data_IF_981127271307
#
_entry.id   IF_981127271307
#
_cell.length_a   1.000
_cell.length_b   1.000
_cell.length_c   1.000
_cell.angle_alpha   90.00
_cell.angle_beta   90.00
_cell.angle_gamma   90.00
#
_symmetry.space_group_name_H-M   'P 1'
#
loop_
_entity.id
_entity.type
_entity.pdbx_description
1 polymer ?
#
# COMPACT_ATOMS: atom_id res chain seq x y z
N UNK A 1 66.65 15.42 19.97
CA UNK A 1 65.29 16.18 19.62
C UNK A 1 64.70 15.35 19.08
N UNK A 2 63.34 14.88 19.97
CA UNK A 2 62.75 14.05 18.79
C UNK A 2 61.15 14.67 19.03
N UNK A 3 60.66 15.53 17.81
CA UNK A 3 59.42 15.54 17.54
C UNK A 3 58.17 14.68 17.80
N UNK A 4 57.53 14.92 18.65
CA UNK A 4 56.64 14.37 18.58
C UNK A 4 55.38 14.79 17.78
N UNK A 5 54.69 14.28 17.10
CA UNK A 5 53.52 14.57 15.59
C UNK A 5 52.31 14.19 16.48
N UNK A 6 51.73 15.09 16.67
CA UNK A 6 50.38 14.99 17.18
C UNK A 6 49.06 14.85 16.24
N UNK A 7 48.09 13.65 16.56
CA UNK A 7 47.50 13.17 15.96
C UNK A 7 46.17 14.53 15.50
N UNK A 8 45.64 14.24 14.54
CA UNK A 8 44.50 15.34 14.68
C UNK A 8 43.58 14.61 15.28
N UNK A 9 42.71 15.33 16.43
CA UNK A 9 40.93 14.98 16.68
C UNK A 9 40.44 15.47 15.99
N UNK A 10 39.79 14.61 15.17
CA UNK A 10 38.50 14.47 14.26
C UNK A 10 37.20 14.86 15.36
N UNK A 11 36.59 16.14 15.26
CA UNK A 11 35.21 16.41 16.17
C UNK A 11 34.11 15.73 15.22
N UNK A 12 33.31 15.65 15.90
CA UNK A 12 32.10 14.75 15.68
C UNK A 12 30.91 15.48 14.35
N UNK A 13 30.49 15.76 13.46
CA UNK A 13 29.67 16.65 12.92
C UNK A 13 28.41 16.25 13.66
N UNK A 14 28.02 17.15 14.04
CA UNK A 14 26.78 17.13 14.49
C UNK A 14 25.00 17.10 13.68
N UNK A 15 24.60 15.50 13.29
CA UNK A 15 23.38 16.06 12.21
C UNK A 15 22.44 16.32 13.16
N UNK A 16 21.96 17.47 12.20
CA UNK A 16 20.70 18.15 12.93
C UNK A 16 19.15 17.34 13.22
N UNK A 17 18.59 17.55 14.32
CA UNK A 17 17.27 17.41 14.50
C UNK A 17 16.05 17.08 13.69
N UNK A 18 15.45 16.01 13.28
CA UNK A 18 14.41 15.12 13.00
C UNK A 18 13.52 15.65 14.25
N UNK A 19 12.96 16.72 14.30
CA UNK A 19 11.26 16.89 14.72
C UNK A 19 10.04 16.27 14.36
N UNK A 20 9.81 14.80 13.98
CA UNK A 20 8.61 14.62 13.54
C UNK A 20 7.89 14.23 14.67
N UNK A 21 6.17 15.11 15.00
CA UNK A 21 5.09 14.46 15.55
C UNK A 21 4.51 13.25 15.34
N UNK A 22 4.29 12.37 15.25
CA UNK A 22 4.01 11.02 15.16
C UNK A 22 2.41 11.37 16.23
N UNK A 23 1.35 11.47 15.64
CA UNK A 23 -0.33 11.41 16.35
C UNK A 23 -0.49 10.08 16.15
N UNK A 24 -0.79 8.96 16.35
CA UNK A 24 -1.64 7.56 16.41
C UNK A 24 -2.42 7.59 17.69
N UNK A 25 -3.96 7.28 17.47
CA UNK A 25 -4.31 7.01 18.89
C UNK A 25 -4.79 7.46 19.97
N UNK A 26 -4.49 9.38 20.14
CA UNK A 26 -4.52 9.60 21.62
C UNK A 26 -3.88 9.69 22.27
N UNK A 27 -2.62 9.45 21.59
CA UNK A 27 -1.06 9.66 23.25
C UNK A 27 0.06 10.25 22.83
N UNK A 28 0.33 11.34 22.75
CA UNK A 28 1.59 11.99 23.09
C UNK A 28 2.37 11.52 23.63
N UNK A 29 3.72 10.90 23.13
CA UNK A 29 4.56 10.15 23.76
C UNK A 29 5.93 11.32 22.94
N UNK A 30 6.85 12.17 23.81
CA UNK A 30 7.81 12.33 23.74
C UNK A 30 9.06 11.94 23.69
N UNK A 31 9.69 11.18 22.47
CA UNK A 31 11.15 10.55 22.19
C UNK A 31 12.18 11.14 22.13
N UNK A 32 13.28 11.62 23.18
CA UNK A 32 14.39 12.01 23.14
C UNK A 32 15.81 10.94 22.97
N UNK A 33 15.35 10.23 21.58
CA UNK A 33 16.52 9.22 21.34
C UNK A 33 17.47 9.90 20.51
N UNK A 34 18.80 10.02 20.75
CA UNK A 34 20.40 10.40 20.53
C UNK A 34 20.50 8.91 19.51
N UNK A 35 20.80 8.99 18.26
CA UNK A 35 21.77 7.79 17.40
C UNK A 35 22.95 8.02 17.41
N UNK A 36 23.60 7.50 17.52
CA UNK A 36 25.36 7.53 17.19
C UNK A 36 25.10 6.21 16.16
N UNK A 37 25.35 7.15 15.02
CA UNK A 37 25.79 6.49 13.37
C UNK A 37 27.75 6.14 13.43
N UNK A 38 28.26 4.99 14.14
CA UNK A 38 29.45 5.32 13.81
C UNK A 38 29.75 4.49 12.45
N UNK A 39 30.42 5.41 11.09
CA UNK A 39 31.24 5.10 10.00
C UNK A 39 31.99 4.04 10.04
N UNK A 40 31.64 2.20 10.23
CA UNK A 40 32.79 1.55 9.15
C UNK A 40 32.15 -0.28 9.65
N UNK A 41 32.05 -1.04 8.26
CA UNK A 41 31.11 -1.90 8.82
C UNK A 41 32.41 -3.10 9.33
N UNK A 42 32.35 -4.26 9.69
CA UNK A 42 30.98 -4.74 10.07
C UNK A 42 30.37 -5.02 11.35
N UNK A 43 30.61 -4.25 12.20
CA UNK A 43 30.38 -4.96 13.34
C UNK A 43 29.47 -3.55 14.02
N UNK A 44 27.85 -3.93 14.49
CA UNK A 44 26.97 -3.17 15.16
C UNK A 44 27.30 -4.06 16.45
N UNK A 45 27.96 -2.72 17.76
CA UNK A 45 27.98 -3.30 19.21
C UNK A 45 26.56 -2.45 19.39
N UNK A 46 26.20 -3.63 19.60
CA UNK A 46 24.96 -2.99 20.65
C UNK A 46 25.30 -3.01 22.33
N UNK A 47 24.89 -1.63 22.86
CA UNK A 47 25.08 -1.16 24.27
C UNK A 47 24.00 -1.40 24.47
N UNK A 48 23.54 -1.89 25.57
CA UNK A 48 22.33 -2.72 25.88
C UNK A 48 21.55 -1.02 27.27
N UNK A 49 21.18 0.01 26.76
CA UNK A 49 20.70 0.90 27.47
C UNK A 49 18.94 0.53 27.42
N UNK A 50 18.78 0.71 28.48
CA UNK A 50 17.07 0.33 28.76
C UNK A 50 16.14 1.11 28.17
N UNK A 51 15.28 0.79 26.86
CA UNK A 51 14.19 1.07 26.13
C UNK A 51 13.72 0.00 25.40
N UNK A 52 12.49 -0.31 26.08
CA UNK A 52 11.15 -1.27 25.74
C UNK A 52 10.85 -0.93 24.47
N UNK A 53 10.74 -0.02 24.29
CA UNK A 53 9.96 1.21 23.03
C UNK A 53 10.93 0.82 21.73
N UNK A 54 12.10 0.90 22.07
CA UNK A 54 13.25 0.26 20.61
C UNK A 54 12.70 -0.72 19.74
N UNK A 55 12.74 -2.00 20.53
CA UNK A 55 12.71 -3.70 20.04
C UNK A 55 11.01 -3.66 19.59
N UNK A 56 10.09 -3.01 19.81
CA UNK A 56 8.92 -3.59 19.12
C UNK A 56 8.82 -2.29 17.79
N UNK A 57 9.31 -1.49 17.79
CA UNK A 57 10.07 -0.59 16.80
C UNK A 57 10.54 -0.96 15.89
N UNK A 58 11.31 -2.11 16.03
CA UNK A 58 12.35 -2.86 15.02
C UNK A 58 12.18 -3.75 14.96
N UNK A 59 10.74 -4.61 15.70
CA UNK A 59 10.17 -6.14 15.03
C UNK A 59 9.32 -5.35 13.67
N UNK A 60 8.80 -4.46 13.68
CA UNK A 60 7.82 -3.59 12.40
C UNK A 60 8.66 -3.88 11.37
N UNK A 61 9.85 -3.08 11.48
CA UNK A 61 10.56 -3.00 10.28
C UNK A 61 11.66 -3.94 9.56
N UNK A 62 11.54 -5.14 10.72
CA UNK A 62 12.83 -6.06 10.35
C UNK A 62 12.10 -7.85 10.21
N UNK A 63 11.21 -7.82 9.98
CA UNK A 63 10.04 -8.73 10.17
C UNK A 63 11.30 -10.11 9.12
N UNK A 64 11.51 -10.14 8.57
CA UNK A 64 12.06 -11.24 7.95
C UNK A 64 14.07 -11.26 8.01
N UNK A 65 14.08 -10.10 8.40
CA UNK A 65 15.56 -9.79 8.68
C UNK A 65 15.84 -10.36 9.87
N UNK A 66 15.07 -10.25 11.33
CA UNK A 66 15.26 -10.19 12.72
C UNK A 66 14.74 -11.70 12.91
N UNK A 67 14.34 -12.50 11.97
CA UNK A 67 14.08 -14.22 12.32
C UNK A 67 15.71 -14.53 12.11
N UNK A 68 16.20 -14.48 11.02
CA UNK A 68 17.40 -14.58 10.56
C UNK A 68 18.48 -14.16 11.61
N UNK A 69 18.60 -13.19 12.05
CA UNK A 69 19.01 -12.57 13.17
C UNK A 69 19.19 -13.80 14.31
N UNK A 70 17.84 -13.61 15.16
CA UNK A 70 17.48 -14.53 16.41
C UNK A 70 18.21 -16.40 15.47
N UNK A 71 17.90 -16.75 14.79
CA UNK A 71 18.77 -18.06 14.43
C UNK A 71 20.39 -17.87 13.65
N UNK A 72 20.64 -17.02 13.17
CA UNK A 72 21.86 -16.83 13.70
C UNK A 72 22.60 -16.88 15.28
N UNK A 73 21.79 -16.13 16.12
CA UNK A 73 22.77 -15.99 17.14
C UNK A 73 22.43 -16.84 18.15
N UNK A 74 21.48 -17.76 17.80
CA UNK A 74 20.81 -19.50 18.48
C UNK A 74 22.50 -20.15 18.33
N UNK A 75 22.78 -20.26 16.52
CA UNK A 75 23.95 -20.86 16.57
C UNK A 75 24.84 -20.74 17.07
N UNK A 76 25.28 -19.06 17.55
CA UNK A 76 26.60 -19.01 18.41
C UNK A 76 26.40 -18.93 19.77
N UNK A 77 25.79 -19.03 19.75
CA UNK A 77 24.88 -18.62 21.72
C UNK A 77 25.37 -20.34 22.49
N UNK A 78 25.61 -21.63 21.24
CA UNK A 78 26.09 -23.22 21.68
C UNK A 78 27.57 -23.05 22.34
N UNK A 79 28.53 -21.80 22.32
CA UNK A 79 29.86 -21.71 22.02
C UNK A 79 30.50 -21.60 23.25
N UNK A 80 29.83 -20.78 24.38
CA UNK A 80 30.62 -20.22 25.55
C UNK A 80 29.80 -20.84 26.95
N UNK A 81 31.16 -21.28 27.28
CA UNK A 81 31.07 -22.27 28.57
C UNK A 81 30.56 -21.39 29.68
N UNK A 82 29.80 -20.87 30.13
CA UNK A 82 29.86 -20.19 31.53
C UNK A 82 27.98 -20.22 31.22
N UNK A 83 27.61 -20.72 32.39
CA UNK A 83 26.34 -21.16 32.64
C UNK A 83 25.73 -19.88 33.46
N UNK A 84 26.27 -19.36 34.28
CA UNK A 84 25.33 -17.84 35.31
C UNK A 84 25.42 -17.09 33.94
N UNK A 85 26.14 -16.35 32.67
CA UNK A 85 25.80 -15.87 31.87
C UNK A 85 24.42 -15.85 31.00
N UNK A 86 24.00 -16.93 31.03
CA UNK A 86 23.12 -17.70 30.03
C UNK A 86 21.23 -17.12 30.62
N UNK A 87 21.28 -16.99 31.69
CA UNK A 87 19.91 -16.59 32.46
C UNK A 87 19.25 -15.19 31.77
N UNK A 88 19.89 -13.95 31.79
CA UNK A 88 19.06 -13.34 31.66
C UNK A 88 18.85 -12.89 29.83
N UNK A 89 20.10 -13.67 29.37
CA UNK A 89 19.65 -14.19 27.95
C UNK A 89 18.41 -14.60 27.34
N UNK A 90 18.29 -15.62 27.98
CA UNK A 90 17.17 -17.05 27.74
C UNK A 90 15.80 -16.09 28.47
N UNK A 91 15.97 -15.39 29.02
CA UNK A 91 14.79 -14.36 29.82
C UNK A 91 14.66 -13.53 28.52
N UNK A 92 15.35 -13.04 27.65
CA UNK A 92 15.19 -11.70 26.79
C UNK A 92 14.85 -12.96 25.39
N UNK A 93 15.26 -13.56 25.38
CA UNK A 93 14.76 -14.76 24.39
C UNK A 93 13.44 -14.83 24.17
N UNK A 94 12.75 -15.52 25.47
CA UNK A 94 11.66 -15.73 25.47
C UNK A 94 10.55 -14.87 25.46
N UNK A 95 11.23 -13.67 26.17
CA UNK A 95 9.86 -12.23 26.03
C UNK A 95 9.51 -11.72 24.16
N UNK A 96 10.56 -11.88 23.93
CA UNK A 96 10.89 -11.64 22.15
C UNK A 96 10.03 -12.29 21.45
N UNK A 97 10.07 -14.09 21.84
CA UNK A 97 9.21 -14.53 21.02
C UNK A 97 7.80 -14.77 21.79
N UNK A 98 8.08 -14.07 22.90
CA UNK A 98 6.53 -13.95 23.33
C UNK A 98 5.64 -12.72 22.81
N UNK A 99 6.83 -12.05 22.34
CA UNK A 99 6.05 -10.81 21.69
C UNK A 99 5.93 -10.99 20.18
N UNK A 100 6.93 -11.61 19.20
CA UNK A 100 6.58 -12.24 18.10
C UNK A 100 5.51 -12.89 17.74
N UNK A 101 4.89 -14.01 18.63
CA UNK A 101 4.14 -14.93 19.14
C UNK A 101 2.47 -14.15 18.52
N UNK A 102 2.62 -13.00 19.75
CA UNK A 102 0.92 -12.24 19.63
C UNK A 102 1.25 -11.45 18.52
N UNK A 103 2.38 -10.38 18.05
CA UNK A 103 2.06 -9.95 16.70
C UNK A 103 1.43 -10.86 15.88
N UNK A 104 2.29 -11.71 15.63
CA UNK A 104 1.56 -13.16 14.82
C UNK A 104 0.06 -13.40 14.68
N UNK A 105 0.06 -13.55 16.31
CA UNK A 105 -1.43 -13.78 16.35
C UNK A 105 -2.81 -13.07 16.44
N UNK A 106 -1.89 -11.68 16.37
CA UNK A 106 -3.19 -10.39 16.18
C UNK A 106 -2.97 -10.49 14.75
N UNK A 107 -1.52 -10.24 13.98
CA UNK A 107 -2.14 -10.26 12.12
C UNK A 107 -3.24 -11.35 11.80
N UNK A 108 -2.92 -12.61 12.30
CA UNK A 108 -3.70 -13.59 11.86
C UNK A 108 -5.26 -13.02 12.33
N UNK A 109 -5.67 -12.71 13.37
CA UNK A 109 -7.30 -12.19 13.76
C UNK A 109 -7.63 -11.15 12.88
N UNK A 110 -6.70 -10.22 12.61
CA UNK A 110 -7.32 -8.77 11.71
C UNK A 110 -7.68 -9.43 10.30
N UNK A 111 -6.45 -10.49 9.74
CA UNK A 111 -6.43 -11.29 8.74
C UNK A 111 -7.80 -12.13 8.76
N UNK A 112 -8.29 -12.86 9.56
CA UNK A 112 -9.52 -13.57 9.50
C UNK A 112 -10.79 -12.44 10.03
N UNK A 113 -10.88 -11.46 10.67
CA UNK A 113 -11.51 -10.47 10.80
C UNK A 113 -12.18 -9.95 9.65
N UNK A 114 -10.96 -9.59 8.86
CA UNK A 114 -10.54 -8.94 7.54
C UNK A 114 -11.76 -10.01 6.41
N UNK A 115 -11.04 -11.10 6.36
CA UNK A 115 -11.76 -12.36 5.63
C UNK A 115 -12.98 -12.83 6.25
N UNK A 116 -14.01 -12.49 7.45
CA UNK A 116 -15.70 -12.59 7.80
C UNK A 116 -16.39 -11.30 7.82
N UNK A 117 -15.45 -10.03 7.04
CA UNK A 117 -16.66 -8.90 6.66
C UNK A 117 -17.36 -9.10 5.20
N UNK A 118 -18.44 -9.28 5.87
CA UNK A 118 -19.32 -9.32 4.84
C UNK A 118 -19.20 -8.62 3.38
N UNK A 119 -19.21 -9.16 2.01
CA UNK A 119 -18.95 -8.61 1.03
C UNK A 119 -20.00 -7.53 0.71
N UNK A 120 -19.58 -6.10 0.32
CA UNK A 120 -20.97 -5.45 -0.13
C UNK A 120 -21.35 -5.60 -1.32
N UNK A 121 -22.85 -5.83 -1.45
CA UNK A 121 -23.91 -5.98 -3.11
C UNK A 121 -24.04 -4.75 -2.64
N UNK A 122 -24.14 -3.90 -4.34
CA UNK A 122 -24.46 -2.69 -4.45
C UNK A 122 -26.20 -2.55 -4.53
N UNK A 123 -26.95 -1.75 -4.32
CA UNK A 123 -28.22 -1.50 -4.28
C UNK A 123 -29.02 -1.18 -5.59
N UNK A 124 -28.15 -0.96 -6.26
CA UNK A 124 -28.09 -0.24 -7.76
C UNK A 124 -27.53 -1.59 -8.56
N UNK A 125 -29.23 -2.19 -9.36
CA UNK A 125 -28.88 -2.91 -10.45
C UNK A 125 -29.04 -2.32 -11.99
N UNK A 126 -27.54 -2.28 -12.73
CA UNK A 126 -27.29 -1.78 -13.93
C UNK A 126 -28.47 -2.59 -15.11
N UNK A 127 -28.99 -1.92 -16.03
CA UNK A 127 -29.37 -1.95 -16.80
C UNK A 127 -28.53 -2.38 -18.78
N UNK A 128 -27.42 -2.20 -18.54
CA UNK A 128 -26.48 -2.70 -19.36
C UNK A 128 -26.44 -1.03 -20.30
N UNK A 129 -26.71 -0.10 -20.51
CA UNK A 129 -26.82 1.18 -21.18
C UNK A 129 -26.19 1.53 -20.50
N UNK A 130 -25.42 1.57 -19.42
CA UNK A 130 -24.59 2.76 -18.29
C UNK A 130 -23.38 3.06 -19.32
N UNK A 131 -23.36 4.62 -19.24
CA UNK A 131 -21.76 5.03 -20.02
C UNK A 131 -21.56 6.26 -19.04
N UNK A 132 -20.38 5.40 -18.42
CA UNK A 132 -19.34 6.65 -17.35
C UNK A 132 -18.61 7.59 -18.83
N UNK A 133 -18.75 8.73 -17.75
CA UNK A 133 -17.99 9.78 -18.41
C UNK A 133 -17.26 10.41 -17.58
N UNK A 134 -15.78 9.59 -17.44
CA UNK A 134 -14.52 9.82 -16.19
C UNK A 134 -13.89 11.25 -17.04
N UNK A 135 -14.25 12.63 -16.40
CA UNK A 135 -13.75 13.82 -16.52
C UNK A 135 -12.43 13.82 -15.66
N UNK A 136 -11.17 14.42 -17.06
CA UNK A 136 -10.07 14.56 -16.44
C UNK A 136 -9.80 15.52 -16.71
N UNK A 137 -8.07 15.71 -16.29
CA UNK A 137 -7.20 17.10 -16.71
C UNK A 137 -6.69 17.10 -17.74
N UNK A 138 -7.24 15.93 -18.68
CA UNK A 138 -6.67 15.79 -20.06
C UNK A 138 -7.79 15.81 -20.95
N UNK A 139 -9.07 15.56 -20.19
CA UNK A 139 -9.82 15.31 -21.14
C UNK A 139 -11.01 14.30 -21.21
N UNK A 140 -12.09 14.28 -21.82
CA UNK A 140 -13.18 13.17 -20.91
C UNK A 140 -12.83 11.98 -21.98
N UNK A 141 -12.98 10.76 -20.92
CA UNK A 141 -12.71 9.39 -21.49
C UNK A 141 -14.35 8.90 -21.22
N UNK A 142 -14.83 8.40 -22.73
CA UNK A 142 -16.42 7.42 -22.01
C UNK A 142 -15.93 5.82 -22.33
N UNK A 143 -17.12 5.32 -21.77
CA UNK A 143 -16.78 4.08 -20.90
C UNK A 143 -18.45 3.66 -21.03
N UNK A 144 -18.42 2.78 -22.25
CA UNK A 144 -19.70 1.34 -22.03
C UNK A 144 -19.46 0.63 -20.93
N UNK A 145 -20.66 0.74 -19.92
CA UNK A 145 -20.36 -0.32 -18.78
C UNK A 145 -20.73 -1.60 -18.71
N UNK A 146 -20.40 -2.47 -18.84
CA UNK A 146 -20.31 -3.93 -19.23
C UNK A 146 -21.44 -4.59 -17.79
N UNK A 147 -22.75 -3.80 -17.57
CA UNK A 147 -23.74 -3.83 -16.56
C UNK A 147 -24.12 -5.65 -16.44
N UNK A 148 -24.72 -6.34 -17.89
CA UNK A 148 -24.66 -8.25 -18.04
C UNK A 148 -23.95 -9.00 -17.52
N UNK A 149 -22.17 -8.21 -17.76
CA UNK A 149 -21.68 -9.37 -17.47
C UNK A 149 -20.54 -9.29 -15.93
N UNK A 150 -20.92 -7.56 -15.27
CA UNK A 150 -20.03 -7.72 -13.95
C UNK A 150 -20.89 -6.53 -12.77
N UNK A 151 -22.15 -7.13 -13.15
CA UNK A 151 -23.37 -6.10 -11.95
C UNK A 151 -22.70 -5.79 -10.93
N UNK A 152 -22.05 -6.63 -9.90
CA UNK A 152 -21.56 -5.93 -8.72
C UNK A 152 -20.30 -4.76 -9.03
N UNK A 153 -19.69 -5.14 -9.81
CA UNK A 153 -18.77 -3.88 -10.47
C UNK A 153 -19.02 -2.68 -11.13
N UNK A 154 -19.89 -2.74 -11.52
CA UNK A 154 -20.91 -1.75 -12.43
C UNK A 154 -21.86 -1.06 -11.09
N UNK A 155 -22.52 -2.08 -10.62
CA UNK A 155 -23.41 -1.46 -9.47
C UNK A 155 -22.45 -0.06 -8.72
N UNK A 156 -21.63 -1.34 -8.30
CA UNK A 156 -20.76 -0.65 -7.17
C UNK A 156 -20.15 0.86 -7.35
N UNK A 157 -19.38 0.90 -8.96
CA UNK A 157 -18.78 2.33 -9.10
C UNK A 157 -19.90 3.20 -9.85
N UNK A 158 -21.08 2.85 -10.37
CA UNK A 158 -21.67 3.79 -10.42
C UNK A 158 -22.53 3.94 -8.86
N UNK A 159 -23.16 3.58 -8.09
CA UNK A 159 -23.13 4.09 -6.50
C UNK A 159 -21.58 4.83 -5.84
N UNK A 160 -20.53 4.59 -6.33
CA UNK A 160 -19.64 5.47 -5.61
C UNK A 160 -19.37 6.72 -6.69
N UNK A 161 -19.61 6.46 -8.18
CA UNK A 161 -19.39 7.54 -9.06
C UNK A 161 -20.81 8.73 -8.42
N UNK A 162 -21.95 8.71 -8.02
CA UNK A 162 -23.45 9.02 -7.84
C UNK A 162 -23.45 9.92 -6.60
N UNK A 163 -22.06 9.30 -6.02
CA UNK A 163 -21.52 10.10 -4.40
C UNK A 163 -20.52 10.89 -4.12
N UNK A 164 -20.14 11.19 -5.72
CA UNK A 164 -18.79 12.11 -6.11
C UNK A 164 -17.58 11.33 -4.76
N UNK A 165 -17.78 10.05 -4.88
CA UNK A 165 -16.33 9.24 -4.23
C UNK A 165 -15.40 9.66 -5.14
N UNK A 166 -15.32 9.61 -6.79
CA UNK A 166 -13.74 10.03 -6.93
C UNK A 166 -13.74 11.25 -7.51
N UNK A 167 -14.42 12.25 -7.37
CA UNK A 167 -14.10 14.27 -7.40
C UNK A 167 -12.81 13.93 -6.65
N UNK A 168 -11.83 14.68 -7.54
CA UNK A 168 -10.41 15.14 -6.93
C UNK A 168 -9.38 14.05 -6.81
N UNK A 169 -9.83 13.18 -7.25
CA UNK A 169 -8.96 11.71 -7.12
C UNK A 169 -8.15 11.69 -7.96
N UNK A 170 -6.42 11.21 -7.83
CA UNK A 170 -5.42 11.55 -8.99
C UNK A 170 -5.17 9.88 -9.40
N UNK A 171 -4.66 9.75 -10.76
CA UNK A 171 -4.04 8.65 -10.76
C UNK A 171 -2.97 8.66 -10.17
N UNK A 172 -2.76 7.59 -9.23
CA UNK A 172 -1.49 7.49 -8.57
C UNK A 172 -0.51 6.16 -8.96
N UNK A 173 -0.81 5.52 -10.27
CA UNK A 173 -0.38 4.43 -10.86
C UNK A 173 0.01 4.47 -11.91
N UNK A 174 0.92 4.21 -13.41
CA UNK A 174 1.47 4.50 -14.33
C UNK A 174 2.25 3.68 -14.66
N UNK A 175 1.91 2.60 -15.56
CA UNK A 175 3.25 1.42 -16.26
C UNK A 175 2.73 1.39 -17.40
N UNK A 176 3.87 1.64 -18.74
CA UNK A 176 4.06 2.46 -19.38
C UNK A 176 3.42 1.10 -20.69
N UNK A 177 2.72 1.35 -21.51
CA UNK A 177 2.39 0.00 -22.38
C UNK A 177 1.77 -0.99 -21.41
N UNK A 178 1.01 -0.58 -20.50
CA UNK A 178 0.28 -1.81 -19.22
C UNK A 178 -0.84 -0.75 -18.92
N UNK A 179 -1.12 -0.69 -17.87
CA UNK A 179 -2.20 -0.01 -17.74
C UNK A 179 -2.05 1.69 -16.73
N UNK A 180 -2.94 2.79 -16.59
CA UNK A 180 -3.11 3.58 -15.68
C UNK A 180 -4.08 3.19 -14.89
N UNK A 181 -3.67 3.39 -13.53
CA UNK A 181 -4.53 3.43 -12.41
C UNK A 181 -5.17 4.46 -11.22
N UNK A 182 -6.61 4.29 -10.96
CA UNK A 182 -6.78 5.75 -9.85
C UNK A 182 -8.05 4.96 -8.95
N UNK A 183 -8.97 6.28 -8.68
CA UNK A 183 -9.67 5.38 -7.46
C UNK A 183 -9.03 5.17 -5.80
N UNK A 184 -8.01 5.53 -5.30
CA UNK A 184 -7.58 5.41 -4.16
C UNK A 184 -7.90 7.04 -3.66
N UNK A 185 -8.98 6.74 -2.51
CA UNK A 185 -9.09 8.04 -1.33
C UNK A 185 -8.31 8.56 -0.82
N UNK A 186 -6.93 7.88 -0.77
CA UNK A 186 -5.80 8.74 0.07
C UNK A 186 -5.28 9.80 -0.87
N UNK A 187 -5.62 9.63 -1.87
CA UNK A 187 -5.02 11.12 -2.86
C UNK A 187 -5.80 12.05 -2.99
N UNK A 188 -7.21 12.09 -2.13
CA UNK A 188 -7.66 13.71 -2.04
C UNK A 188 -7.62 14.89 -1.93
N UNK A 189 -6.80 14.50 -0.56
CA UNK A 189 -6.34 15.76 -0.13
C UNK A 189 -4.66 16.31 -0.68
N UNK A 190 -3.96 15.20 -1.51
CA UNK A 190 -3.04 15.56 -2.00
C UNK A 190 -3.18 16.24 -3.25
N UNK A 191 -1.93 17.36 -3.43
CA UNK A 191 -2.01 18.08 -5.03
C UNK A 191 -0.78 16.65 -5.73
N UNK A 192 -1.19 17.26 -7.15
CA UNK A 192 -0.27 16.64 -8.17
C UNK A 192 0.92 16.17 -8.03
N UNK A 193 1.81 17.30 -7.23
CA UNK A 193 3.18 17.10 -7.12
C UNK A 193 3.56 16.22 -6.02
N UNK A 194 2.85 16.25 -5.06
CA UNK A 194 2.61 15.19 -3.40
C UNK A 194 2.16 13.91 -4.25
N UNK A 195 1.41 13.39 -5.22
CA UNK A 195 0.96 12.37 -5.24
C UNK A 195 2.37 12.11 -6.10
N UNK A 196 2.80 12.62 -7.37
CA UNK A 196 3.73 12.36 -7.96
C UNK A 196 4.94 12.00 -7.04
N UNK A 197 5.37 12.38 -6.30
CA UNK A 197 6.68 12.50 -5.20
C UNK A 197 6.12 10.82 -4.40
N UNK A 198 4.80 10.90 -3.90
CA UNK A 198 4.65 9.78 -3.38
C UNK A 198 4.39 8.50 -3.83
N UNK A 199 4.21 8.71 -5.45
CA UNK A 199 4.23 7.70 -5.98
C UNK A 199 5.45 6.60 -6.37
N UNK A 200 6.41 7.35 -6.02
CA UNK A 200 7.55 6.20 -5.70
C UNK A 200 8.04 5.83 -4.58
N UNK A 201 7.22 5.98 -3.32
CA UNK A 201 7.64 5.89 -2.04
C UNK A 201 6.20 4.58 -1.37
N UNK A 202 6.71 3.21 -1.32
CA UNK A 202 5.90 2.18 -1.11
C UNK A 202 5.09 2.54 0.35
N UNK A 203 5.89 3.57 1.27
CA UNK A 203 4.95 3.50 2.55
C UNK A 203 4.11 5.16 2.68
N UNK A 204 4.25 5.17 1.18
CA UNK A 204 2.94 6.58 1.17
C UNK A 204 2.06 6.27 1.43
N UNK A 205 1.34 5.29 1.33
CA UNK A 205 0.30 4.19 1.58
C UNK A 205 -0.87 4.45 0.31
N UNK A 206 -0.29 5.20 -0.79
CA UNK A 206 -0.90 5.00 -2.35
C UNK A 206 -1.38 3.99 -2.54
N UNK A 207 -2.40 3.83 -3.25
CA UNK A 207 -2.55 2.66 -3.56
C UNK A 207 -3.19 1.31 -2.70
N UNK A 208 -3.59 1.64 -1.35
CA UNK A 208 -4.20 0.69 0.07
C UNK A 208 -5.16 1.47 0.42
N UNK A 209 -6.14 2.77 -0.46
CA UNK A 209 -7.50 3.20 0.39
C UNK A 209 -8.31 2.50 -0.38
N UNK A 210 -9.72 2.45 0.15
CA UNK A 210 -10.58 2.26 -0.97
C UNK A 210 -12.17 2.41 0.09
N UNK A 211 -13.11 2.29 -0.38
CA UNK A 211 -14.64 2.95 0.14
C UNK A 211 -14.59 2.51 1.69
N UNK A 212 -14.23 1.76 2.16
CA UNK A 212 -14.26 1.20 3.61
C UNK A 212 -14.98 -0.33 3.32
N UNK A 213 -15.16 -1.26 2.30
CA UNK A 213 -15.40 -2.79 2.70
C UNK A 213 -14.81 -3.26 0.83
N UNK A 214 -14.90 -4.20 0.62
CA UNK A 214 -14.70 -5.03 -0.33
C UNK A 214 -16.03 -5.64 -1.28
N UNK A 215 -15.76 -6.00 -2.26
CA UNK A 215 -16.86 -6.44 -2.57
C UNK A 215 -16.80 -7.82 -3.72
N UNK A 216 -17.42 -8.75 -4.07
CA UNK A 216 -17.09 -10.37 -4.70
C UNK A 216 -16.78 -9.96 -5.92
N UNK A 217 -15.84 -10.52 -7.08
CA UNK A 217 -14.99 -10.92 -8.26
C UNK A 217 -15.86 -11.73 -8.84
N UNK A 218 -15.88 -10.97 -9.85
CA UNK A 218 -16.70 -11.63 -11.24
C UNK A 218 -15.96 -12.46 -12.51
N UNK A 219 -14.69 -11.66 -12.47
CA UNK A 219 -13.97 -12.21 -13.57
C UNK A 219 -14.06 -14.21 -13.54
N UNK A 220 -14.39 -14.67 -12.48
CA UNK A 220 -14.65 -16.26 -13.43
C UNK A 220 -16.69 -16.30 -13.51
N UNK A 221 -17.19 -15.50 -13.63
CA UNK A 221 -18.56 -15.46 -14.16
C UNK A 221 -18.98 -14.98 -15.43
N UNK A 222 -18.00 -13.66 -14.96
CA UNK A 222 -18.27 -12.58 -16.45
C UNK A 222 -17.52 -13.14 -17.73
N UNK A 223 -18.39 -13.53 -18.79
CA UNK A 223 -18.19 -14.62 -19.92
C UNK A 223 -17.54 -13.64 -21.10
N UNK A 224 -17.45 -12.41 -20.84
CA UNK A 224 -16.58 -11.05 -21.83
C UNK A 224 -15.49 -10.83 -20.61
N UNK A 225 -15.02 -11.52 -20.10
CA UNK A 225 -13.68 -10.67 -19.27
C UNK A 225 -12.53 -10.74 -20.00
N UNK A 226 -12.66 -9.61 -20.79
CA UNK A 226 -10.99 -9.41 -21.73
C UNK A 226 -10.47 -8.31 -21.82
N UNK A 227 -9.32 -7.83 -21.43
CA UNK A 227 -8.61 -7.09 -21.11
C UNK A 227 -7.75 -6.16 -22.44
N UNK A 228 -8.88 -5.81 -23.51
CA UNK A 228 -8.50 -5.19 -24.49
C UNK A 228 -7.95 -3.80 -24.01
N UNK A 229 -7.52 -3.29 -24.94
CA UNK A 229 -7.57 -1.60 -25.46
C UNK A 229 -8.02 -0.71 -24.81
N UNK A 230 -7.78 -0.17 -23.89
CA UNK A 230 -9.06 1.08 -23.35
C UNK A 230 -10.24 -0.21 -22.10
N UNK A 231 -9.74 -1.16 -21.92
CA UNK A 231 -10.46 -2.12 -20.89
C UNK A 231 -10.63 -1.30 -19.54
N UNK A 232 -11.61 -1.23 -18.96
CA UNK A 232 -12.18 -0.73 -17.89
C UNK A 232 -12.01 -1.79 -16.10
N UNK A 233 -11.24 -1.72 -15.91
CA UNK A 233 -11.19 -3.00 -14.98
C UNK A 233 -10.63 -2.58 -13.41
N UNK A 234 -11.10 -3.39 -12.44
CA UNK A 234 -11.39 -3.48 -10.92
C UNK A 234 -9.89 -3.88 -10.52
N UNK A 235 -9.03 -2.58 -9.67
CA UNK A 235 -8.15 -3.19 -9.28
C UNK A 235 -8.19 -4.37 -7.50
N UNK A 236 -7.25 -4.89 -7.43
CA UNK A 236 -7.75 -5.60 -6.18
C UNK A 236 -6.42 -6.00 -5.35
N UNK A 237 -6.23 -6.36 -4.24
CA UNK A 237 -5.30 -6.76 -3.59
C UNK A 237 -4.70 -8.89 -3.58
N UNK A 238 -4.17 -9.65 -3.44
CA UNK A 238 -4.24 -10.75 -3.77
C UNK A 238 -5.78 -11.74 -3.08
N UNK A 239 -6.28 -10.88 -2.17
CA UNK A 239 -7.42 -11.68 -1.81
C UNK A 239 -8.17 -11.56 -3.73
N UNK A 240 -8.93 -12.11 -4.11
CA UNK A 240 -9.66 -11.78 -5.53
C UNK A 240 -10.72 -11.07 -4.77
N UNK A 241 -11.28 -11.27 -3.66
CA UNK A 241 -12.94 -10.60 -3.20
C UNK A 241 -12.27 -8.90 -2.05
N UNK A 242 -11.16 -8.73 -2.84
CA UNK A 242 -10.81 -7.41 -2.33
C UNK A 242 -10.57 -6.53 -3.12
N UNK A 243 -11.45 -6.18 -4.18
CA UNK A 243 -11.96 -4.90 -4.78
C UNK A 243 -12.80 -4.30 -3.74
N UNK A 244 -12.64 -2.91 -4.43
CA UNK A 244 -13.58 -1.43 -3.85
C UNK A 244 -13.57 -0.42 -4.35
N UNK A 245 -12.63 0.44 -4.80
CA UNK A 245 -12.88 1.27 -5.81
C UNK A 245 -11.90 1.65 -6.37
N UNK A 246 -10.52 0.97 -6.42
CA UNK A 246 -9.60 1.31 -7.49
C UNK A 246 -10.07 0.55 -9.03
N UNK A 247 -9.70 1.40 -9.81
CA UNK A 247 -9.81 1.09 -11.05
C UNK A 247 -8.66 0.99 -12.30
N UNK A 248 -8.07 0.79 -13.10
CA UNK A 248 -7.38 0.61 -14.16
C UNK A 248 -8.28 0.79 -15.37
N UNK A 249 -7.31 1.47 -16.11
CA UNK A 249 -7.34 1.56 -17.35
C UNK A 249 -6.07 1.18 -18.25
N UNK A 250 -6.69 0.00 -19.31
CA UNK A 250 -5.55 -0.79 -20.12
C UNK A 250 -5.08 0.51 -20.95
N UNK A 251 -3.45 0.18 -21.52
CA UNK A 251 -3.24 0.82 -21.91
C UNK A 251 -2.46 -0.44 -22.87
N UNK A 252 -3.43 -0.92 -23.85
CA UNK A 252 -3.01 -2.13 -24.63
C UNK A 252 -3.81 -3.19 -24.14
N UNK A 253 -3.24 -4.32 -25.10
CA UNK A 253 -4.46 -5.76 -24.69
C UNK A 253 -3.67 -6.25 -23.34
N UNK A 254 -3.94 -7.14 -22.53
CA UNK A 254 -3.47 -7.35 -21.61
C UNK A 254 -4.32 -8.53 -20.76
N UNK A 255 -4.18 -9.49 -21.78
CA UNK A 255 -4.89 -11.05 -21.83
C UNK A 255 -4.55 -11.60 -20.66
N UNK A 256 -3.37 -11.36 -19.84
CA UNK A 256 -2.27 -11.98 -18.91
C UNK A 256 -3.36 -11.87 -17.55
N UNK A 257 -3.98 -10.62 -17.54
CA UNK A 257 -5.20 -10.47 -16.10
C UNK A 257 -6.45 -10.80 -16.82
N UNK A 258 -6.86 -11.28 -17.62
CA UNK A 258 -8.26 -11.81 -18.18
C UNK A 258 -9.02 -13.00 -17.10
N UNK A 259 -7.81 -13.80 -16.28
CA UNK A 259 -8.30 -15.01 -15.60
C UNK A 259 -7.80 -14.31 -13.86
N UNK A 260 -7.73 -13.08 -13.52
CA UNK A 260 -7.51 -12.41 -12.46
C UNK A 260 -8.24 -11.35 -12.01
N UNK A 261 -8.68 -10.50 -12.61
CA UNK A 261 -9.00 -9.47 -12.68
C UNK A 261 -10.52 -9.09 -13.36
N UNK A 262 -11.59 -8.57 -13.03
CA UNK A 262 -12.73 -8.62 -13.39
C UNK A 262 -12.97 -7.04 -14.59
N UNK A 263 -13.12 -7.32 -15.31
CA UNK A 263 -13.45 -5.87 -16.35
C UNK A 263 -14.90 -5.70 -16.61
N UNK A 264 -14.78 -4.56 -16.12
CA UNK A 264 -16.49 -4.16 -15.98
C UNK A 264 -16.88 -2.86 -17.25
N UNK A 265 -16.13 -2.55 -18.34
CA UNK A 265 -16.00 -1.25 -19.10
C UNK A 265 -15.67 -1.70 -19.97
N UNK A 266 -15.37 -0.97 -21.00
CA UNK A 266 -14.99 -0.59 -22.86
C UNK A 266 -14.38 0.54 -22.86
N UNK A 267 -13.96 1.16 -23.04
CA UNK A 267 -13.72 2.69 -23.66
C UNK A 267 -14.23 2.90 -25.50
N UNK A 268 -15.16 3.56 -25.45
CA UNK A 268 -15.74 3.81 -26.56
C UNK A 268 -15.23 5.02 -27.00
N UNK A 269 -15.01 6.41 -26.36
CA UNK A 269 -14.02 7.52 -26.85
C UNK A 269 -13.32 7.77 -25.89
N UNK A 270 -12.44 8.87 -26.13
CA UNK A 270 -10.87 9.56 -25.57
C UNK A 270 -10.08 8.58 -25.23
N UNK A 271 -9.67 6.90 -25.96
CA UNK A 271 -8.38 6.49 -25.85
C UNK A 271 -7.15 7.03 -26.37
N UNK A 272 -7.24 7.85 -26.54
CA UNK A 272 -6.04 9.36 -27.12
C UNK A 272 -5.65 10.39 -25.62
N UNK A 273 -6.54 10.51 -24.96
CA UNK A 273 -6.50 11.09 -23.72
C UNK A 273 -6.31 9.31 -22.40
N UNK A 274 -6.61 8.40 -22.64
CA UNK A 274 -6.14 7.23 -22.05
C UNK A 274 -4.39 7.72 -21.97
N UNK A 275 -4.15 7.35 -23.08
CA UNK A 275 -2.53 7.47 -23.65
C UNK A 275 -1.81 8.66 -23.04
N UNK A 276 -2.39 9.62 -22.53
CA UNK A 276 -1.89 11.25 -22.41
C UNK A 276 -1.75 11.06 -20.49
N UNK A 277 -2.76 10.46 -19.83
CA UNK A 277 -2.58 10.53 -18.77
C UNK A 277 -1.19 9.70 -17.81
N UNK A 278 -1.09 10.48 -16.85
CA UNK A 278 0.09 10.19 -15.94
C UNK A 278 0.01 10.40 -14.15
N UNK A 279 0.44 10.20 -13.67
CA UNK A 279 0.56 9.94 -11.92
C UNK A 279 0.28 11.45 -11.92
N UNK A 280 -0.94 11.98 -11.38
CA UNK A 280 -0.92 13.13 -10.70
C UNK A 280 -1.73 13.95 -11.03
N UNK A 281 -2.26 13.06 -12.74
CA UNK A 281 -3.35 13.89 -13.23
C UNK A 281 -4.88 13.54 -12.51
N UNK A 282 -6.21 14.65 -12.33
CA UNK A 282 -6.52 14.49 -11.73
C UNK A 282 -8.20 14.17 -12.83
N UNK A 283 -8.59 13.02 -11.52
CA UNK A 283 -9.97 12.89 -11.77
C UNK A 283 -11.00 13.91 -11.48
N UNK A 284 -11.64 14.57 -12.27
CA UNK A 284 -12.55 15.98 -11.45
C UNK A 284 -13.74 15.69 -11.34
N UNK A 285 -14.31 14.50 -12.14
CA UNK A 285 -15.59 14.12 -11.40
C UNK A 285 -15.98 12.78 -12.44
N UNK A 286 -16.73 11.68 -12.55
CA UNK A 286 -17.25 10.59 -12.89
C UNK A 286 -18.71 10.56 -13.09
N UNK A 287 -19.48 11.16 -14.31
CA UNK A 287 -20.83 10.88 -14.45
C UNK A 287 -21.29 9.81 -14.94
N UNK A 288 -22.18 9.25 -14.89
CA UNK A 288 -22.99 8.30 -15.37
C UNK A 288 -24.63 8.78 -16.31
N UNK A 289 -24.57 8.72 -17.73
CA UNK A 289 -25.44 8.31 -18.48
C UNK A 289 -26.55 7.23 -18.59
N UNK A 290 -27.59 7.27 -18.71
CA UNK A 290 -28.51 6.20 -19.02
C UNK A 290 -28.73 5.32 -17.85
N UNK A 291 -28.30 5.88 -17.03
CA UNK A 291 -28.29 5.23 -15.43
C UNK A 291 -29.65 4.80 -14.86
N UNK A 292 -30.93 5.19 -15.45
CA UNK A 292 -32.45 5.05 -15.10
C UNK A 292 -32.91 4.23 -15.83
#
# INVERSE_FOLDING_TARGET
MRLRRKKPQLRPRECSYLRGRFAYGGATLGVGARLRVLERPPFFRFEAFSCWNSIEFMSNFYGAGLQKAIERYHTKAYVLPNAAKKAPLAATMLRLRAGYRRQTQFQRTIKKELSTMALYTPEYQPNGKEIAVIKTSKGDIRVQLAGDDAPIHVGNFVELARKGFYDNLKFHRYVPGFVIQGGCPNTRDLDSAQVIEAAGNPWAGLGTGGPGYCIKQEYTTNPNNSHEDGALAMARSANPDSAGSQFYLCLGPQHNLDSGYTVFGQTIEGKDVIGELRVGDVIETIEIENAD
#
